data_IF_243520754200
#
_entry.id   IF_243520754200
#
_cell.length_a   1.000
_cell.length_b   1.000
_cell.length_c   1.000
_cell.angle_alpha   90.00
_cell.angle_beta   90.00
_cell.angle_gamma   90.00
#
_symmetry.space_group_name_H-M   'P 1'
#
loop_
_entity.id
_entity.type
_entity.pdbx_description
1 polymer ?
#
# COMPACT_ATOMS: atom_id res chain seq x y z
N UNK A 1 -3.08 15.41 3.29
CA UNK A 1 -4.08 14.65 3.82
C UNK A 1 -3.71 13.08 3.63
N UNK A 2 -2.36 12.45 4.30
CA UNK A 2 -2.61 11.16 4.07
C UNK A 2 -3.43 10.34 4.56
N UNK A 3 -4.39 9.57 3.56
CA UNK A 3 -5.69 8.62 3.47
C UNK A 3 -5.13 7.29 4.35
N UNK A 4 -5.30 7.34 5.70
CA UNK A 4 -4.60 6.52 6.32
C UNK A 4 -5.49 5.04 6.08
N UNK A 5 -6.97 5.24 5.69
CA UNK A 5 -8.01 4.48 5.28
C UNK A 5 -7.54 3.27 4.08
N UNK A 6 -6.78 4.62 3.05
CA UNK A 6 -6.10 3.81 2.08
C UNK A 6 -4.92 2.79 2.30
N UNK A 7 -4.20 3.62 3.34
CA UNK A 7 -2.89 2.94 3.72
C UNK A 7 -3.31 1.42 4.62
N UNK A 8 -4.40 1.48 5.27
CA UNK A 8 -4.34 0.14 6.25
C UNK A 8 -5.06 -0.75 5.15
N UNK A 9 -6.14 -0.35 3.80
CA UNK A 9 -6.47 -1.22 3.48
C UNK A 9 -5.32 -1.72 2.07
N UNK A 10 -4.45 -1.26 1.69
CA UNK A 10 -3.38 -1.88 0.95
C UNK A 10 -2.07 -2.70 2.12
N UNK A 11 -1.94 -1.49 2.93
CA UNK A 11 -1.07 -3.17 3.78
C UNK A 11 -2.18 -4.38 4.58
N UNK A 12 -3.45 -4.46 4.25
CA UNK A 12 -4.21 -5.19 4.67
C UNK A 12 -3.93 -6.86 3.92
N UNK A 13 -4.27 -7.91 3.95
CA UNK A 13 -4.34 -9.24 3.16
C UNK A 13 -5.07 -9.08 2.00
N UNK A 14 -4.46 -9.78 1.16
CA UNK A 14 -5.40 -9.57 -0.59
C UNK A 14 -6.28 -10.97 -0.18
N UNK A 15 -7.57 -10.73 0.01
CA UNK A 15 -8.69 -11.65 -0.29
C UNK A 15 -8.47 -12.58 -1.92
N UNK A 16 -8.23 -12.20 -2.31
CA UNK A 16 -7.81 -12.87 -4.01
C UNK A 16 -7.10 -14.20 -3.33
N UNK A 17 -6.87 -14.57 -2.25
CA UNK A 17 -6.32 -15.44 -2.15
C UNK A 17 -4.72 -15.49 -2.49
N UNK A 18 -4.04 -14.57 -3.05
CA UNK A 18 -2.99 -15.06 -3.37
C UNK A 18 -1.78 -15.08 -2.07
N UNK A 19 -1.77 -14.82 -0.76
CA UNK A 19 -1.56 -14.48 0.34
C UNK A 19 -0.53 -13.75 0.80
N UNK A 20 -0.81 -12.89 -0.52
CA UNK A 20 0.01 -11.05 -0.31
C UNK A 20 -0.61 -9.91 0.04
N UNK A 21 -0.14 -8.75 -0.20
CA UNK A 21 -0.46 -7.72 0.87
C UNK A 21 -1.32 -7.36 -0.53
N UNK A 22 -2.85 -6.47 -0.05
CA UNK A 22 -3.70 -6.22 -1.07
C UNK A 22 -2.99 -5.21 -1.98
N UNK A 23 -2.17 -3.81 -1.55
CA UNK A 23 -1.55 -3.06 -2.55
C UNK A 23 -0.19 -3.40 -3.08
N UNK A 24 0.23 -4.93 -3.17
CA UNK A 24 1.10 -5.37 -3.79
C UNK A 24 0.42 -6.48 -4.54
N UNK A 25 -0.71 -6.51 -4.53
CA UNK A 25 -1.76 -7.71 -5.68
C UNK A 25 -2.85 -7.02 -6.05
N UNK A 26 -4.04 -7.01 -5.84
CA UNK A 26 -5.19 -6.23 -6.47
C UNK A 26 -5.04 -4.76 -6.52
N UNK A 27 -4.71 -4.34 -4.92
CA UNK A 27 -4.06 -2.85 -4.97
C UNK A 27 -3.56 -1.98 -5.75
N UNK A 28 -2.68 -3.07 -6.14
CA UNK A 28 -0.97 -2.18 -7.12
C UNK A 28 -1.36 -1.28 -7.75
N UNK A 29 -2.47 -1.12 -8.43
CA UNK A 29 -2.88 -0.29 -9.51
C UNK A 29 -3.58 1.13 -8.79
N UNK A 30 -4.29 0.64 -7.80
CA UNK A 30 -4.60 2.30 -7.17
C UNK A 30 -3.97 3.36 -6.44
N UNK A 31 -4.37 4.01 -6.67
CA UNK A 31 -3.36 5.37 -5.96
C UNK A 31 -2.83 5.81 -5.05
N UNK A 32 -1.48 6.18 -5.06
CA UNK A 32 -0.82 5.83 -3.70
C UNK A 32 -1.56 7.08 -2.09
N UNK A 33 -1.60 6.70 -1.51
CA UNK A 33 -2.48 8.31 -0.63
C UNK A 33 -1.23 8.79 -0.10
N UNK A 34 -0.17 9.05 -0.34
CA UNK A 34 1.25 9.63 -0.48
C UNK A 34 0.88 10.88 -1.53
N UNK A 35 -0.12 11.03 -2.19
CA UNK A 35 -0.54 12.03 -3.58
C UNK A 35 0.58 12.19 -4.65
N UNK A 36 1.01 11.44 -4.74
CA UNK A 36 2.30 11.17 -5.69
C UNK A 36 1.76 11.35 -7.41
N UNK A 37 0.31 10.94 -7.22
CA UNK A 37 -0.47 10.60 -8.40
C UNK A 37 0.09 9.44 -8.40
N UNK A 38 1.16 8.32 -8.70
CA UNK A 38 1.73 7.25 -8.87
C UNK A 38 0.85 6.02 -8.53
N UNK A 39 0.33 4.92 -8.82
CA UNK A 39 0.13 3.62 -8.18
C UNK A 39 0.87 2.99 -7.34
N UNK A 40 0.48 2.36 -6.49
CA UNK A 40 0.81 2.02 -4.91
C UNK A 40 1.44 1.11 -5.23
N UNK A 41 2.02 0.19 -6.25
CA UNK A 41 3.01 -0.59 -6.20
C UNK A 41 4.00 0.13 -7.08
N UNK A 42 4.19 1.23 -7.63
CA UNK A 42 5.05 2.12 -7.88
C UNK A 42 5.54 3.47 -7.34
N UNK A 43 4.75 3.41 -5.92
CA UNK A 43 4.95 3.83 -5.69
C UNK A 43 5.40 3.72 -3.88
N UNK A 44 4.05 3.65 -2.83
CA UNK A 44 4.78 3.40 -1.38
C UNK A 44 4.50 1.70 -1.63
N UNK A 45 4.42 0.72 -2.26
CA UNK A 45 5.19 -0.13 -2.06
C UNK A 45 6.02 -0.76 -2.80
N UNK A 46 6.91 0.10 -3.71
CA UNK A 46 8.38 -0.05 -4.06
C UNK A 46 9.19 0.37 -2.91
N UNK A 47 8.97 1.70 -2.12
CA UNK A 47 9.56 1.92 -1.06
C UNK A 47 8.72 2.33 0.26
N UNK A 48 8.17 1.41 0.34
CA UNK A 48 7.41 1.30 1.88
C UNK A 48 7.87 2.70 3.09
N UNK A 49 9.47 2.25 3.16
CA UNK A 49 9.90 3.25 4.27
C UNK A 49 9.86 4.34 3.90
N UNK A 50 10.10 4.82 3.08
CA UNK A 50 10.71 6.70 2.52
C UNK A 50 8.96 6.93 2.83
N UNK A 51 8.13 6.07 2.58
CA UNK A 51 6.46 6.33 2.49
C UNK A 51 6.03 6.41 3.84
N UNK A 52 6.62 6.02 4.87
CA UNK A 52 5.61 6.20 6.29
C UNK A 52 5.21 4.82 5.72
N UNK A 53 5.05 3.66 5.07
CA UNK A 53 4.63 2.57 5.62
C UNK A 53 5.46 1.50 6.50
N UNK A 54 5.53 1.77 7.78
CA UNK A 54 6.23 1.25 8.71
C UNK A 54 5.51 -0.01 8.87
N UNK A 55 6.04 -1.32 8.43
CA UNK A 55 5.73 -2.63 8.63
C UNK A 55 6.15 -2.89 10.11
N UNK A 56 6.81 -2.16 10.57
CA UNK A 56 7.46 -2.41 12.50
C UNK A 56 6.68 -2.69 13.37
N UNK A 57 5.86 -3.79 13.46
CA UNK A 57 5.68 -4.11 14.66
C UNK A 57 6.40 -4.88 15.41
N UNK A 58 7.24 -4.41 16.03
CA UNK A 58 8.25 -5.47 16.85
C UNK A 58 7.89 -4.65 18.37
#
# INVERSE_FOLDING_TARGET
MIDEQQKAKLMADCKCGSGKMYGTCCGMMEKCFCGSGKPVGQCCMTDPKGHGMDMDKK
#
